data_IF_553989484975
#
_entry.id   IF_553989484975
#
_cell.length_a   1.000
_cell.length_b   1.000
_cell.length_c   1.000
_cell.angle_alpha   90.00
_cell.angle_beta   90.00
_cell.angle_gamma   90.00
#
_symmetry.space_group_name_H-M   'P 1'
#
loop_
_entity.id
_entity.type
_entity.pdbx_description
1 polymer ?
#
# COMPACT_ATOMS: atom_id res chain seq x y z
N UNK A 1 2.38 9.45 10.31
CA UNK A 1 3.34 8.29 10.11
C UNK A 1 3.49 9.14 8.99
N UNK A 2 5.43 8.57 9.16
CA UNK A 2 6.10 8.51 7.90
C UNK A 2 6.57 7.37 7.92
N UNK A 3 7.02 7.27 6.31
CA UNK A 3 7.74 6.14 5.89
C UNK A 3 9.12 6.46 5.93
N UNK A 4 9.81 5.48 7.07
CA UNK A 4 11.51 5.50 6.79
C UNK A 4 11.98 4.46 5.83
N UNK A 5 11.20 3.83 5.08
CA UNK A 5 12.35 2.78 4.24
C UNK A 5 11.53 3.23 2.90
N UNK A 6 12.86 3.08 2.25
CA UNK A 6 12.64 3.57 0.43
C UNK A 6 11.83 2.12 0.06
N UNK A 7 11.26 2.28 -1.02
CA UNK A 7 10.91 0.96 -2.15
C UNK A 7 9.11 0.84 -1.81
N UNK A 8 8.80 0.02 -2.53
CA UNK A 8 6.88 -0.44 -2.91
C UNK A 8 6.18 -0.61 -1.87
N UNK A 9 5.40 -0.31 -1.00
CA UNK A 9 4.91 -0.30 -0.12
C UNK A 9 3.07 -0.79 -0.33
N UNK A 10 2.71 -1.60 0.18
CA UNK A 10 1.09 -1.66 0.03
C UNK A 10 0.22 -1.10 1.21
N UNK A 11 -0.21 -0.29 0.38
CA UNK A 11 -1.46 0.48 0.74
C UNK A 11 -3.16 0.07 0.85
N UNK A 12 -3.63 -1.23 1.34
CA UNK A 12 -5.05 -1.56 1.46
C UNK A 12 -5.78 -1.49 2.69
N UNK A 13 -7.14 -1.59 2.85
CA UNK A 13 -7.93 -2.18 4.25
C UNK A 13 -7.77 -4.01 4.06
N UNK A 14 -7.29 -4.14 5.17
CA UNK A 14 -7.31 -5.78 5.87
C UNK A 14 -7.98 -6.74 5.72
N UNK A 15 -9.50 -6.23 5.25
CA UNK A 15 -10.67 -7.13 4.35
C UNK A 15 -9.85 -7.46 2.70
N UNK A 16 -9.79 -8.85 2.95
CA UNK A 16 -8.98 -9.63 1.45
C UNK A 16 -10.15 -9.38 0.72
N UNK A 17 -11.52 -9.43 0.39
CA UNK A 17 -12.50 -9.49 -0.49
C UNK A 17 -12.08 -7.99 -1.04
N UNK A 18 -12.19 -6.90 -0.41
CA UNK A 18 -12.07 -5.58 -0.81
C UNK A 18 -10.63 -4.77 -1.74
N UNK A 19 -10.01 -5.84 -1.42
CA UNK A 19 -8.54 -5.51 -2.08
C UNK A 19 -8.86 -6.45 -3.22
N UNK A 20 -9.35 -7.74 -3.61
CA UNK A 20 -9.87 -7.95 -4.56
C UNK A 20 -10.89 -6.97 -5.76
N UNK A 21 -11.66 -6.32 -5.22
CA UNK A 21 -12.79 -5.20 -5.71
C UNK A 21 -11.89 -3.97 -5.96
N UNK A 22 -10.40 -3.80 -5.74
CA UNK A 22 -9.84 -2.66 -6.46
C UNK A 22 -9.44 -1.48 -5.64
N UNK A 23 -9.41 -2.15 -4.10
CA UNK A 23 -8.39 -1.58 -2.74
C UNK A 23 -7.44 -1.86 -3.19
N UNK A 24 -6.99 -2.58 -3.63
CA UNK A 24 -5.46 -2.54 -3.45
C UNK A 24 -4.61 -1.54 -4.01
N UNK A 25 -3.79 -0.70 -3.28
CA UNK A 25 -2.66 0.58 -3.84
C UNK A 25 -1.31 0.19 -3.40
N UNK A 26 -0.63 0.62 -4.70
CA UNK A 26 0.90 0.55 -4.12
C UNK A 26 1.70 1.90 -4.13
N UNK A 27 2.36 2.33 -3.10
CA UNK A 27 2.83 3.43 -2.88
C UNK A 27 4.33 3.31 -2.83
N UNK A 28 5.32 4.25 -3.92
CA UNK A 28 6.55 4.71 -4.08
C UNK A 28 6.84 5.54 -2.98
N UNK A 29 7.89 4.98 -2.44
CA UNK A 29 8.57 5.90 -1.65
C UNK A 29 10.73 5.84 -2.57
N UNK A 30 11.00 6.86 -2.67
CA UNK A 30 11.92 7.57 -3.29
C UNK A 30 12.71 8.60 -2.60
N UNK A 31 14.27 8.63 -2.72
CA UNK A 31 15.09 9.56 -2.47
C UNK A 31 14.71 11.35 -2.49
#
# INVERSE_FOLDING_TARGET
MTADALGRWAYHCHLLYHMEMGMFREVRVEE
#
